data_IF_291699498406
#
_entry.id   IF_291699498406
#
_cell.length_a   1.000
_cell.length_b   1.000
_cell.length_c   1.000
_cell.angle_alpha   90.00
_cell.angle_beta   90.00
_cell.angle_gamma   90.00
#
_symmetry.space_group_name_H-M   'P 1'
#
loop_
_entity.id
_entity.type
_entity.pdbx_description
1 polymer ?
#
# COMPACT_ATOMS: atom_id res chain seq x y z
N UNK A 1 67.47 -3.77 -57.04
CA UNK A 1 67.62 -3.25 -55.81
C UNK A 1 66.09 -3.23 -55.38
N UNK A 2 65.24 -3.71 -55.24
CA UNK A 2 63.90 -3.93 -54.87
C UNK A 2 63.49 -4.40 -53.10
N UNK A 3 62.99 -2.98 -52.43
CA UNK A 3 63.17 -2.60 -51.56
C UNK A 3 61.29 -3.69 -50.82
N UNK A 4 61.20 -4.33 -50.15
CA UNK A 4 59.95 -4.84 -49.92
C UNK A 4 59.97 -4.40 -48.11
N UNK A 5 58.80 -3.99 -48.16
CA UNK A 5 58.21 -3.28 -47.54
C UNK A 5 57.26 -4.65 -46.46
N UNK A 6 57.76 -5.01 -45.19
CA UNK A 6 56.74 -5.39 -44.54
C UNK A 6 55.87 -4.94 -43.53
N UNK A 7 54.63 -4.99 -43.94
CA UNK A 7 53.25 -4.65 -43.17
C UNK A 7 53.21 -5.34 -41.82
N UNK A 8 53.51 -4.84 -40.96
CA UNK A 8 52.90 -5.69 -39.24
C UNK A 8 52.01 -5.03 -39.32
N UNK A 9 50.58 -6.55 -39.62
CA UNK A 9 49.06 -6.22 -38.82
C UNK A 9 49.06 -6.22 -36.97
N UNK A 10 49.02 -4.79 -36.37
CA UNK A 10 48.80 -5.57 -34.90
C UNK A 10 47.00 -5.64 -35.27
N UNK A 11 46.64 -7.00 -34.34
CA UNK A 11 45.30 -7.63 -34.10
C UNK A 11 45.29 -7.14 -32.65
N UNK A 12 44.27 -5.79 -32.32
CA UNK A 12 44.24 -6.02 -31.21
C UNK A 12 42.84 -6.60 -30.91
N UNK A 13 43.02 -7.60 -29.89
CA UNK A 13 42.29 -8.01 -29.06
C UNK A 13 41.02 -7.31 -28.23
N UNK A 14 39.94 -7.27 -28.55
CA UNK A 14 38.57 -6.32 -27.64
C UNK A 14 38.71 -7.51 -26.58
N UNK A 15 39.36 -7.21 -25.41
CA UNK A 15 39.04 -8.21 -24.39
C UNK A 15 37.43 -7.66 -24.15
N UNK A 16 36.29 -7.78 -24.11
CA UNK A 16 35.02 -7.81 -23.48
C UNK A 16 34.86 -8.23 -21.89
N UNK A 17 35.58 -6.64 -21.21
CA UNK A 17 35.49 -6.93 -19.57
C UNK A 17 33.31 -7.19 -19.42
N UNK A 18 33.62 -8.55 -19.22
CA UNK A 18 31.84 -8.61 -18.50
C UNK A 18 32.09 -7.90 -17.22
N UNK A 19 31.35 -6.70 -16.56
CA UNK A 19 31.32 -5.91 -15.65
C UNK A 19 30.52 -6.87 -15.01
N UNK A 20 30.34 -7.25 -13.98
CA UNK A 20 29.74 -8.42 -12.89
C UNK A 20 28.45 -7.69 -12.63
N UNK A 21 26.88 -7.26 -12.87
CA UNK A 21 25.87 -6.98 -12.55
C UNK A 21 25.85 -7.90 -10.76
N UNK A 22 25.91 -6.70 -10.40
CA UNK A 22 25.32 -6.74 -8.96
C UNK A 22 24.18 -7.47 -8.41
N UNK A 23 23.98 -8.33 -8.05
CA UNK A 23 22.85 -9.23 -8.21
C UNK A 23 21.63 -7.47 -7.26
N UNK A 24 20.97 -6.73 -7.38
CA UNK A 24 20.05 -6.32 -6.72
C UNK A 24 19.67 -6.92 -5.30
N UNK A 25 20.13 -7.06 -4.17
CA UNK A 25 19.20 -7.59 -3.02
C UNK A 25 17.48 -8.14 -3.00
N UNK A 26 17.64 -9.36 -2.76
CA UNK A 26 16.20 -10.04 -2.71
C UNK A 26 15.79 -8.47 -1.99
N UNK A 27 14.15 -8.39 -2.59
CA UNK A 27 13.54 -7.41 -2.08
C UNK A 27 12.84 -8.00 -0.78
N UNK A 28 13.20 -7.91 0.49
CA UNK A 28 12.85 -8.04 1.65
C UNK A 28 11.19 -7.53 2.04
N UNK A 29 10.56 -8.81 2.53
CA UNK A 29 8.98 -8.44 2.66
C UNK A 29 8.82 -8.55 4.21
N UNK A 30 8.15 -7.66 4.83
CA UNK A 30 8.19 -7.38 5.73
C UNK A 30 6.24 -7.71 6.45
N UNK A 31 5.84 -8.07 7.18
CA UNK A 31 4.45 -8.51 7.74
C UNK A 31 4.61 -7.89 9.11
N UNK A 32 4.19 -6.54 8.90
CA UNK A 32 3.63 -5.55 10.01
C UNK A 32 2.71 -6.24 10.96
N UNK A 33 2.65 -5.90 11.93
CA UNK A 33 1.92 -6.64 12.96
C UNK A 33 1.75 -5.19 13.91
N UNK A 34 0.34 -5.44 14.83
CA UNK A 34 0.43 -4.92 15.48
C UNK A 34 -0.25 -5.61 16.75
N UNK A 35 -0.26 -5.24 18.51
CA UNK A 35 -0.49 -5.94 19.44
C UNK A 35 -1.72 -6.19 19.60
N UNK A 36 -2.60 -5.58 19.21
CA UNK A 36 -4.07 -6.02 18.96
C UNK A 36 -4.45 -6.95 17.97
N UNK A 37 -3.57 -6.99 16.86
CA UNK A 37 -4.07 -7.66 15.83
C UNK A 37 -3.41 -9.18 16.16
N UNK A 38 -2.41 -9.07 16.55
CA UNK A 38 -1.82 -10.71 17.28
C UNK A 38 -2.59 -11.36 18.05
N UNK A 39 -2.98 -9.99 19.24
CA UNK A 39 -4.17 -10.97 19.89
C UNK A 39 -5.38 -11.56 19.86
N UNK A 40 -6.51 -10.75 18.59
CA UNK A 40 -6.86 -11.00 17.81
C UNK A 40 -7.02 -12.40 16.97
N UNK A 41 -6.12 -12.78 16.35
CA UNK A 41 -5.77 -14.16 15.85
C UNK A 41 -5.87 -14.16 13.90
N UNK A 42 -6.26 -13.08 13.48
CA UNK A 42 -6.96 -12.58 12.51
C UNK A 42 -6.04 -13.33 11.14
N UNK A 43 -6.62 -14.06 10.32
CA UNK A 43 -5.58 -15.01 9.37
C UNK A 43 -4.81 -13.91 8.57
N UNK A 44 -4.58 -12.62 8.45
CA UNK A 44 -3.79 -11.90 7.75
C UNK A 44 -3.15 -10.94 8.26
N UNK A 45 -2.13 -10.05 8.25
CA UNK A 45 -1.06 -9.25 8.47
C UNK A 45 -2.35 -7.62 8.28
N UNK A 46 -2.21 -6.95 9.66
CA UNK A 46 -2.33 -5.34 9.34
C UNK A 46 -2.35 -4.43 8.06
N UNK A 47 -1.06 -4.93 7.71
CA UNK A 47 -0.13 -4.24 6.84
C UNK A 47 1.33 -5.27 6.07
N UNK A 48 1.75 -4.89 4.78
CA UNK A 48 2.74 -5.77 3.97
C UNK A 48 3.77 -4.70 4.14
N UNK A 49 4.92 -4.56 3.60
CA UNK A 49 6.28 -3.58 3.34
C UNK A 49 6.81 -4.67 2.28
N UNK A 50 7.03 -4.62 1.24
CA UNK A 50 7.64 -4.39 0.32
C UNK A 50 8.50 -3.40 -0.24
N UNK A 51 9.34 -2.95 -0.57
CA UNK A 51 10.59 -2.37 -1.57
C UNK A 51 9.74 -1.27 -1.06
N UNK A 52 9.50 -0.74 0.13
CA UNK A 52 9.09 0.46 0.77
C UNK A 52 7.66 1.19 0.07
N UNK A 53 6.73 0.05 -0.60
CA UNK A 53 5.85 0.33 -0.74
C UNK A 53 5.01 -0.67 1.03
N UNK A 54 4.00 0.09 1.00
CA UNK A 54 3.41 -0.62 2.15
C UNK A 54 1.34 -0.93 1.82
N UNK A 55 1.17 -2.25 1.81
CA UNK A 55 0.29 -2.20 1.41
C UNK A 55 -1.08 -2.71 2.89
N UNK A 56 -1.86 -1.55 3.17
CA UNK A 56 -2.83 -1.88 4.41
C UNK A 56 -3.70 -2.73 3.92
N UNK A 57 -3.99 -4.03 4.51
CA UNK A 57 -5.61 -4.66 4.83
C UNK A 57 -6.81 -4.08 4.98
N UNK A 58 -7.71 -4.81 4.22
CA UNK A 58 -9.23 -3.78 4.41
C UNK A 58 -9.63 -3.49 5.88
N UNK A 59 -10.06 -2.04 6.38
CA UNK A 59 -10.79 -1.80 7.80
C UNK A 59 -11.76 -1.79 7.66
N UNK A 60 -13.04 -1.84 8.52
CA UNK A 60 -14.24 -1.43 8.63
C UNK A 60 -13.98 -0.97 10.09
N UNK A 61 -15.60 -0.15 10.31
CA UNK A 61 -15.42 0.74 11.53
C UNK A 61 -15.94 -0.25 12.62
N UNK A 62 -14.78 -1.06 12.61
CA UNK A 62 -14.76 -2.12 13.96
C UNK A 62 -13.86 -1.60 15.13
N UNK A 63 -14.61 -1.65 16.13
CA UNK A 63 -13.69 -1.34 17.90
C UNK A 63 -14.05 -1.76 18.78
N UNK A 64 -13.57 -2.55 19.64
CA UNK A 64 -14.11 -2.59 21.45
C UNK A 64 -14.81 -4.23 20.57
N UNK A 65 -14.51 -4.74 19.58
CA UNK A 65 -15.71 -6.28 19.22
C UNK A 65 -17.12 -6.06 18.73
N UNK A 66 -17.00 -4.96 18.36
CA UNK A 66 -18.07 -4.30 17.50
C UNK A 66 -18.14 -3.39 15.97
N UNK A 67 -18.89 -3.53 15.45
CA UNK A 67 -18.91 -2.30 14.37
C UNK A 67 -19.96 -1.08 15.48
N UNK A 68 -18.76 -0.03 15.11
CA UNK A 68 -19.68 1.57 15.69
C UNK A 68 -21.14 1.52 15.19
N UNK A 69 -22.29 1.88 15.86
CA UNK A 69 -23.49 2.01 15.93
C UNK A 69 -23.61 3.37 15.00
N UNK A 70 -24.67 3.41 14.08
CA UNK A 70 -24.94 5.20 13.61
C UNK A 70 -25.05 4.86 12.23
N UNK A 71 -24.35 4.11 11.17
CA UNK A 71 -24.77 4.23 9.96
C UNK A 71 -23.23 4.31 9.32
N UNK A 72 -23.24 5.01 8.03
CA UNK A 72 -22.19 5.28 7.16
C UNK A 72 -21.49 6.06 7.51
N UNK A 73 -22.03 7.31 8.33
CA UNK A 73 -20.79 8.19 8.73
C UNK A 73 -20.10 7.79 9.95
N UNK A 74 -20.58 7.68 11.35
CA UNK A 74 -19.91 6.99 12.71
C UNK A 74 -18.51 6.01 11.82
N UNK A 75 -19.20 4.87 11.06
CA UNK A 75 -18.19 4.05 10.37
C UNK A 75 -17.36 4.28 9.76
N UNK A 76 -17.66 5.10 8.29
CA UNK A 76 -16.33 5.79 8.35
C UNK A 76 -15.64 6.40 9.08
N UNK A 77 -15.79 7.09 10.09
CA UNK A 77 -14.71 7.29 10.60
C UNK A 77 -14.29 6.68 11.49
N UNK A 78 -14.47 5.47 12.30
CA UNK A 78 -13.93 4.93 12.76
C UNK A 78 -12.97 3.76 11.82
N UNK A 79 -13.54 3.53 10.63
CA UNK A 79 -12.41 2.90 9.55
C UNK A 79 -11.56 3.82 9.33
N UNK A 80 -11.45 4.83 9.00
CA UNK A 80 -10.46 6.25 8.59
C UNK A 80 -9.46 6.09 10.33
N UNK A 81 -9.91 6.17 11.01
CA UNK A 81 -9.51 5.97 12.65
C UNK A 81 -8.70 5.03 12.45
N UNK A 82 -8.66 3.13 12.42
CA UNK A 82 -8.25 2.25 12.24
C UNK A 82 -7.04 2.47 11.67
N UNK A 83 -6.97 3.08 10.36
CA UNK A 83 -6.10 2.84 8.47
C UNK A 83 -5.31 3.72 9.32
N UNK A 84 -5.60 4.82 10.28
CA UNK A 84 -4.46 6.35 10.65
C UNK A 84 -3.83 5.28 12.13
N UNK A 85 -4.30 4.83 12.72
CA UNK A 85 -3.51 3.97 13.69
C UNK A 85 -3.06 3.35 13.26
N UNK A 86 -3.18 2.38 11.68
CA UNK A 86 -1.82 1.55 11.35
C UNK A 86 -0.80 2.03 10.51
N UNK A 87 -1.50 2.85 9.87
CA UNK A 87 -0.11 3.94 9.88
C UNK A 87 1.26 4.41 10.46
N UNK A 88 0.58 5.31 11.59
CA UNK A 88 1.18 5.40 12.92
C UNK A 88 1.95 4.92 13.84
N UNK A 89 1.81 3.34 13.78
CA UNK A 89 2.36 2.17 14.16
C UNK A 89 3.49 1.72 13.43
N UNK A 90 3.23 2.09 12.00
CA UNK A 90 4.27 1.81 11.37
C UNK A 90 5.39 3.38 10.62
N UNK A 91 5.24 4.47 11.64
CA UNK A 91 5.44 5.47 11.19
C UNK A 91 5.41 6.07 9.97
N UNK A 92 4.03 6.39 9.35
CA UNK A 92 3.69 6.78 8.18
C UNK A 92 2.50 7.26 9.06
N UNK A 93 1.65 8.39 8.12
CA UNK A 93 0.76 9.08 8.08
C UNK A 93 0.45 9.04 6.76
N UNK A 94 -1.13 10.05 6.63
CA UNK A 94 -2.05 10.37 5.60
C UNK A 94 -1.84 10.83 4.10
N UNK A 95 -0.04 11.50 4.43
CA UNK A 95 0.61 12.46 3.72
C UNK A 95 1.53 11.52 2.56
N UNK A 96 1.46 9.96 3.48
CA UNK A 96 2.00 9.24 2.42
C UNK A 96 1.14 8.05 1.88
N UNK A 97 -0.02 7.90 2.22
CA UNK A 97 -0.71 7.56 1.30
C UNK A 97 -0.73 7.68 -0.34
N UNK A 98 -0.73 6.88 -1.33
CA UNK A 98 -0.67 6.83 -2.18
C UNK A 98 -1.92 6.48 -3.13
N UNK A 99 -2.67 5.28 -2.56
CA UNK A 99 -3.66 5.21 -3.58
C UNK A 99 -4.87 4.59 -2.02
N UNK A 100 -5.99 4.57 -2.14
CA UNK A 100 -7.08 3.80 -1.40
C UNK A 100 -8.08 3.03 -2.72
N UNK A 101 -8.57 2.23 -1.96
CA UNK A 101 -9.79 1.10 -2.42
C UNK A 101 -11.04 1.25 -1.30
N UNK A 102 -11.94 1.72 -1.98
CA UNK A 102 -13.35 1.63 -1.24
C UNK A 102 -14.51 0.98 -1.79
N UNK A 103 -15.35 -0.25 -0.69
CA UNK A 103 -16.47 -0.97 -0.70
C UNK A 103 -17.26 0.00 -0.05
N UNK A 104 -18.13 -0.18 -0.63
CA UNK A 104 -19.75 0.06 0.12
C UNK A 104 -20.55 -0.63 -0.39
N UNK A 105 -21.12 -1.10 1.06
CA UNK A 105 -22.64 -1.79 0.77
C UNK A 105 -23.96 -1.03 0.18
N UNK A 106 -23.93 -0.47 -0.11
CA UNK A 106 -24.69 0.77 -0.58
C UNK A 106 -24.20 1.84 -1.33
N UNK A 107 -23.81 2.00 -2.79
CA UNK A 107 -23.46 3.06 -3.26
C UNK A 107 -24.69 4.37 -3.37
N UNK A 108 -25.83 4.64 -2.26
CA UNK A 108 -26.56 5.66 -2.19
C UNK A 108 -25.77 6.29 -1.46
N UNK A 109 -25.38 5.52 -0.41
CA UNK A 109 -24.48 6.18 0.87
C UNK A 109 -22.92 7.23 0.40
N UNK A 110 -22.42 6.95 -0.70
CA UNK A 110 -21.42 7.55 -1.12
C UNK A 110 -21.23 9.32 -0.98
N UNK A 111 -22.30 10.27 -0.81
CA UNK A 111 -22.45 11.25 -0.72
C UNK A 111 -21.67 11.89 0.67
N UNK A 112 -22.64 10.97 1.52
CA UNK A 112 -22.48 11.27 3.25
C UNK A 112 -21.06 10.56 3.63
N UNK A 113 -20.59 9.35 3.02
CA UNK A 113 -19.04 8.52 3.15
C UNK A 113 -18.19 9.98 2.50
N UNK A 114 -18.17 10.62 1.50
CA UNK A 114 -17.20 11.54 1.08
C UNK A 114 -17.17 12.55 2.35
N UNK A 115 -18.36 13.07 2.90
CA UNK A 115 -18.23 14.20 3.87
C UNK A 115 -16.57 13.72 4.72
N UNK A 116 -17.50 12.52 5.42
CA UNK A 116 -16.10 11.92 6.41
C UNK A 116 -14.55 11.60 5.82
N UNK A 117 -14.66 10.88 4.77
CA UNK A 117 -13.41 10.58 3.93
C UNK A 117 -12.56 12.06 4.04
N UNK A 118 -13.35 13.29 3.55
CA UNK A 118 -12.15 14.31 2.98
C UNK A 118 -11.55 14.67 4.25
N UNK A 119 -11.83 14.44 5.69
CA UNK A 119 -11.40 15.09 6.48
C UNK A 119 -10.06 14.89 7.21
N UNK A 120 -9.18 13.82 6.38
CA UNK A 120 -8.34 12.67 6.88
C UNK A 120 -7.25 13.69 5.87
N UNK A 121 -7.46 14.52 4.99
CA UNK A 121 -6.84 14.98 4.15
C UNK A 121 -6.48 16.63 4.13
N UNK A 122 -5.44 17.26 4.37
CA UNK A 122 -4.82 18.77 4.34
C UNK A 122 -5.45 19.31 2.88
N UNK A 123 -3.83 18.79 2.03
CA UNK A 123 -3.94 19.34 0.76
C UNK A 123 -4.41 18.51 -0.24
N UNK A 124 -3.56 17.23 -0.37
CA UNK A 124 -3.72 16.24 -1.38
C UNK A 124 -4.85 15.31 -1.03
N UNK A 125 -5.17 14.55 -1.88
CA UNK A 125 -6.33 13.28 -1.86
C UNK A 125 -5.38 12.44 -2.52
N UNK A 126 -4.89 10.93 -1.97
CA UNK A 126 -4.58 9.55 -2.59
C UNK A 126 -5.67 9.27 -3.83
N UNK A 127 -5.45 8.67 -4.78
CA UNK A 127 -5.66 7.78 -5.50
C UNK A 127 -6.92 7.22 -5.03
N UNK A 128 -8.15 7.22 -5.81
CA UNK A 128 -9.31 6.39 -5.00
C UNK A 128 -9.70 5.40 -5.89
N UNK A 129 -10.40 4.43 -5.71
CA UNK A 129 -11.37 3.81 -6.77
C UNK A 129 -12.73 3.27 -5.74
N UNK A 130 -13.89 3.36 -6.24
CA UNK A 130 -14.77 3.07 -5.12
C UNK A 130 -15.88 2.32 -6.15
N UNK A 131 -16.29 1.23 -5.38
CA UNK A 131 -17.71 0.07 -5.90
C UNK A 131 -18.12 -0.07 -4.38
N UNK A 132 -19.56 -0.68 -4.85
CA UNK A 132 -21.00 -1.27 -4.38
C UNK A 132 -20.35 -2.42 -4.32
N UNK A 133 -20.26 -3.50 -2.78
CA UNK A 133 -20.42 -4.73 -2.17
C UNK A 133 -21.45 -5.14 -2.64
N UNK A 134 -21.46 -6.65 -2.46
CA UNK A 134 -22.60 -7.38 -2.54
C UNK A 134 -22.68 -7.77 -0.46
N UNK A 135 -22.32 -7.22 -0.05
CA UNK A 135 -21.88 -7.68 1.53
C UNK A 135 -20.05 -7.17 1.76
N UNK A 136 -20.04 -7.00 2.91
CA UNK A 136 -19.20 -6.92 3.66
C UNK A 136 -18.67 -7.57 5.26
N UNK A 137 -17.78 -7.35 5.32
CA UNK A 137 -17.75 -8.48 6.93
C UNK A 137 -18.06 -7.39 8.00
N UNK A 138 -18.96 -8.96 8.58
CA UNK A 138 -20.25 -8.11 9.98
C UNK A 138 -20.91 -7.62 9.58
N UNK A 139 -21.35 -7.27 8.12
CA UNK A 139 -22.63 -6.43 7.36
C UNK A 139 -21.85 -4.97 7.88
N UNK A 140 -21.01 -4.60 7.71
CA UNK A 140 -20.23 -3.27 7.66
C UNK A 140 -20.65 -2.71 6.48
N UNK A 141 -21.19 -0.88 6.26
CA UNK A 141 -21.53 -0.25 5.60
C UNK A 141 -20.13 0.04 4.89
N UNK A 142 -19.09 -0.29 5.32
CA UNK A 142 -17.88 0.75 4.29
C UNK A 142 -16.60 -0.47 4.72
N UNK A 143 -16.45 -0.39 3.85
CA UNK A 143 -14.27 -1.24 4.50
C UNK A 143 -13.40 -0.28 3.06
N UNK A 144 -12.20 -0.06 4.07
CA UNK A 144 -11.30 0.65 2.84
C UNK A 144 -9.82 -0.22 2.96
N UNK A 145 -9.31 -0.17 2.10
CA UNK A 145 -7.92 -1.03 1.75
C UNK A 145 -7.04 0.07 1.22
N UNK A 146 -5.28 0.71 2.05
CA UNK A 146 -5.03 1.77 1.30
C UNK A 146 -3.34 1.26 1.02
N UNK A 147 -2.81 1.91 -0.25
CA UNK A 147 -1.52 1.51 -0.21
C UNK A 147 -0.79 2.76 0.35
N UNK A 148 0.51 2.90 1.06
CA UNK A 148 1.27 3.94 1.33
C UNK A 148 2.86 3.96 0.50
N UNK A 149 3.75 4.63 0.61
CA UNK A 149 4.76 4.69 0.30
C UNK A 149 5.88 5.29 1.08
N UNK A 150 7.24 4.73 1.57
CA UNK A 150 8.03 5.35 2.49
C UNK A 150 8.67 6.33 2.06
#
# INVERSE_FOLDING_TARGET
MRLSVLIAALASLAACETVPTASEPASEIAFLTTPASVEAGFPFSPAVEADGWVFLSGEIGFVNGALVPGGIGPETRQTMDNIEATLEANALGWDRVVKCTVFLADMAEWPAFNEIYRTYFDENFPARSALGASGLALDARVEIECIAKR
#
